data_IF_048244787551
#
_entry.id   IF_048244787551
#
_cell.length_a   1.000
_cell.length_b   1.000
_cell.length_c   1.000
_cell.angle_alpha   90.00
_cell.angle_beta   90.00
_cell.angle_gamma   90.00
#
_symmetry.space_group_name_H-M   'P 1'
#
loop_
_entity.id
_entity.type
_entity.pdbx_description
1 polymer ?
#
# COMPACT_ATOMS: atom_id res chain seq x y z
N UNK A 1 9.08 -1.16 15.33
CA UNK A 1 8.57 -1.39 16.77
C UNK A 1 7.33 -1.68 16.76
N UNK A 2 5.97 -2.41 17.26
CA UNK A 2 4.78 -2.36 17.13
C UNK A 2 4.46 -2.05 18.91
N UNK A 3 3.15 -0.98 18.49
CA UNK A 3 2.47 -0.25 19.51
C UNK A 3 1.72 -0.35 19.40
N UNK A 4 0.39 -0.49 20.94
CA UNK A 4 -0.79 -0.51 20.97
C UNK A 4 -1.69 0.74 20.65
N UNK A 5 -0.97 1.82 21.65
CA UNK A 5 -1.49 3.60 21.50
C UNK A 5 -0.77 4.38 20.93
N UNK A 6 -1.19 5.18 20.50
CA UNK A 6 0.11 6.34 20.64
C UNK A 6 0.36 6.94 21.69
N UNK A 7 0.11 6.58 22.65
CA UNK A 7 0.62 6.52 24.27
C UNK A 7 1.72 5.86 24.08
N UNK A 8 1.92 4.68 23.50
CA UNK A 8 3.09 3.80 23.57
C UNK A 8 3.93 4.11 22.62
N UNK A 9 3.70 5.05 21.91
CA UNK A 9 4.42 5.49 20.92
C UNK A 9 5.88 6.02 21.37
N UNK A 10 7.12 5.65 21.08
CA UNK A 10 8.10 6.31 21.61
C UNK A 10 8.21 7.70 21.49
N UNK A 11 8.91 8.82 21.92
CA UNK A 11 9.00 10.06 21.73
C UNK A 11 9.69 10.16 20.33
N UNK A 12 9.90 11.45 19.67
CA UNK A 12 10.84 11.49 18.39
C UNK A 12 11.97 12.01 18.89
N UNK A 13 12.64 11.41 18.12
CA UNK A 13 14.14 11.58 18.20
C UNK A 13 14.60 12.17 17.06
N UNK A 14 15.90 13.38 17.54
CA UNK A 14 16.27 14.12 16.11
C UNK A 14 17.17 13.32 15.58
N UNK A 15 17.17 13.95 14.41
CA UNK A 15 17.78 13.16 13.29
C UNK A 15 17.12 11.63 13.38
N UNK A 16 15.79 11.18 13.41
CA UNK A 16 15.19 10.48 13.31
C UNK A 16 13.85 10.59 12.42
N UNK A 17 14.01 9.84 10.82
CA UNK A 17 12.51 9.83 10.18
C UNK A 17 11.67 8.88 10.60
N UNK A 18 10.45 9.09 11.07
CA UNK A 18 9.35 8.16 11.80
C UNK A 18 8.34 7.75 10.08
N UNK A 19 8.11 6.15 10.39
CA UNK A 19 7.57 6.01 9.34
C UNK A 19 6.70 5.26 10.03
N UNK A 20 5.40 5.79 9.88
CA UNK A 20 4.13 4.69 10.48
C UNK A 20 3.13 3.51 9.85
N UNK A 21 3.42 2.65 10.27
CA UNK A 21 2.66 1.57 9.75
C UNK A 21 1.27 1.15 10.45
N UNK A 22 -0.01 1.17 9.92
CA UNK A 22 -0.92 1.22 10.21
C UNK A 22 -1.74 -0.02 9.75
N UNK A 23 -1.29 -1.19 11.40
CA UNK A 23 -1.47 -2.17 11.18
C UNK A 23 -2.70 -2.98 11.44
N UNK A 24 -3.55 -3.04 9.84
CA UNK A 24 -4.77 -3.91 10.39
C UNK A 24 -5.40 -4.85 10.38
N UNK A 25 -4.09 -5.79 11.19
CA UNK A 25 -4.13 -7.27 11.41
C UNK A 25 -5.05 -7.56 12.26
N UNK A 26 -5.66 -7.32 13.19
CA UNK A 26 -6.79 -7.81 14.68
C UNK A 26 -6.20 -8.87 14.97
N UNK A 27 -5.18 -9.15 15.40
CA UNK A 27 -4.45 -10.10 15.93
C UNK A 27 -4.17 -11.53 15.00
N UNK A 28 -4.73 -11.06 14.14
CA UNK A 28 -4.54 -12.20 12.43
C UNK A 28 -3.15 -12.04 12.05
N UNK A 29 -2.13 -13.05 11.35
CA UNK A 29 -1.04 -13.12 10.44
C UNK A 29 -1.56 -12.41 9.66
N UNK A 30 -0.11 -11.18 9.55
CA UNK A 30 -0.66 -10.37 8.71
C UNK A 30 1.13 -10.24 7.68
N UNK A 31 0.86 -10.91 6.45
CA UNK A 31 2.29 -11.39 5.82
C UNK A 31 2.23 -9.99 4.87
N UNK A 32 1.67 -9.02 4.69
CA UNK A 32 1.32 -7.58 4.12
C UNK A 32 2.06 -6.45 5.14
N UNK A 33 2.33 -6.79 6.17
CA UNK A 33 3.02 -5.95 7.29
C UNK A 33 4.20 -6.33 7.30
N UNK A 34 4.38 -7.63 7.44
CA UNK A 34 5.92 -7.86 7.39
C UNK A 34 6.88 -7.37 6.12
N UNK A 35 6.26 -7.49 4.77
CA UNK A 35 6.44 -7.30 3.85
C UNK A 35 6.61 -5.61 3.52
N UNK A 36 5.40 -4.65 4.19
CA UNK A 36 5.88 -3.21 4.44
C UNK A 36 7.11 -3.24 4.76
N UNK A 37 7.25 -3.45 6.12
CA UNK A 37 8.42 -3.15 6.95
C UNK A 37 9.89 -3.72 5.89
N UNK A 38 9.74 -5.37 5.54
CA UNK A 38 11.15 -5.23 5.17
C UNK A 38 11.10 -4.46 3.89
N UNK A 39 10.02 -3.70 3.10
CA UNK A 39 10.35 -3.02 1.66
C UNK A 39 11.10 -1.68 2.73
N UNK A 40 10.43 -1.31 3.41
CA UNK A 40 11.21 -0.27 4.26
C UNK A 40 12.83 -0.43 4.52
N UNK A 41 12.47 -1.19 5.25
CA UNK A 41 14.38 -1.94 5.56
C UNK A 41 15.05 -2.44 4.42
N UNK A 42 14.38 -2.34 3.53
CA UNK A 42 15.45 -2.92 1.89
C UNK A 42 15.83 -1.29 1.71
N UNK A 43 15.45 -0.17 1.48
CA UNK A 43 15.52 1.05 0.87
C UNK A 43 16.67 1.54 1.90
N UNK A 44 16.19 1.38 3.33
CA UNK A 44 17.12 1.64 4.04
C UNK A 44 18.57 1.17 4.24
N UNK A 45 18.72 0.15 3.62
CA UNK A 45 19.86 -0.66 3.50
C UNK A 45 20.61 0.32 2.30
N UNK A 46 20.23 0.14 1.45
CA UNK A 46 20.42 1.02 0.22
C UNK A 46 21.28 2.17 0.68
N UNK A 47 20.19 3.27 1.24
CA UNK A 47 20.94 4.10 1.84
C UNK A 47 21.59 4.51 3.05
N UNK A 48 22.44 2.96 3.42
CA UNK A 48 23.24 3.13 4.70
C UNK A 48 24.09 3.80 4.89
N UNK A 49 25.38 3.81 3.29
CA UNK A 49 26.10 4.79 3.49
C UNK A 49 25.76 6.48 3.90
N UNK A 50 24.96 6.99 3.05
CA UNK A 50 24.33 8.35 2.99
C UNK A 50 23.50 8.82 4.65
N UNK A 51 22.93 7.95 5.12
CA UNK A 51 22.29 7.99 6.29
C UNK A 51 23.59 7.94 7.20
N UNK A 52 24.16 7.33 7.77
CA UNK A 52 25.33 7.02 8.19
C UNK A 52 26.39 8.22 8.31
N UNK A 53 26.69 8.97 6.80
CA UNK A 53 27.32 10.37 6.71
C UNK A 53 26.25 11.56 7.12
N UNK A 54 25.38 11.44 6.99
CA UNK A 54 24.55 12.24 7.46
C UNK A 54 24.02 12.51 9.04
N UNK A 55 24.40 11.26 9.80
CA UNK A 55 24.10 11.01 11.54
C UNK A 55 22.78 10.92 10.93
N UNK A 56 21.55 10.45 10.25
CA UNK A 56 20.42 10.54 10.29
C UNK A 56 19.24 8.83 10.26
N UNK A 57 18.74 8.49 10.80
CA UNK A 57 17.96 7.21 11.09
C UNK A 57 16.44 7.39 10.67
N UNK A 58 16.29 5.89 10.27
CA UNK A 58 14.66 5.69 9.46
C UNK A 58 14.41 4.71 10.93
N UNK A 59 13.11 4.64 11.48
CA UNK A 59 12.72 3.95 12.66
C UNK A 59 11.10 3.66 12.26
N UNK A 60 10.57 2.49 12.10
CA UNK A 60 9.17 2.51 11.57
C UNK A 60 9.02 1.86 12.93
N UNK A 61 7.60 2.36 13.04
CA UNK A 61 6.36 2.05 14.41
C UNK A 61 5.58 2.04 13.54
N UNK A 62 4.89 0.45 14.23
CA UNK A 62 3.84 -0.06 13.57
C UNK A 62 2.62 0.12 14.90
N UNK A 63 1.37 0.45 14.36
CA UNK A 63 0.58 0.89 15.18
C UNK A 63 -1.04 -0.36 14.93
N UNK A 64 -1.01 -0.98 15.89
CA UNK A 64 -2.40 -1.62 15.88
C UNK A 64 -3.45 -1.63 16.28
N UNK A 65 -4.20 -1.00 15.28
CA UNK A 65 -4.92 0.36 14.95
C UNK A 65 -6.58 0.08 15.18
N UNK A 66 -6.61 -1.50 15.13
CA UNK A 66 -8.18 -2.14 15.23
C UNK A 66 -8.53 -2.49 16.48
N UNK A 67 -7.07 -3.32 17.19
CA UNK A 67 -7.61 -3.50 18.59
C UNK A 67 -7.31 -2.52 20.41
N UNK A 68 -6.62 -1.21 19.78
CA UNK A 68 -6.32 -0.36 20.78
C UNK A 68 -6.53 1.33 20.58
N UNK A 69 -7.00 1.36 19.20
CA UNK A 69 -7.48 2.88 18.29
C UNK A 69 -5.87 3.28 18.15
N UNK A 70 -4.72 2.60 17.91
CA UNK A 70 -3.37 3.10 18.18
C UNK A 70 -3.08 3.94 16.25
N UNK A 71 -3.82 5.41 15.93
CA UNK A 71 -2.85 5.76 15.54
C UNK A 71 -1.38 7.29 15.37
N UNK A 72 -0.63 7.19 14.26
CA UNK A 72 0.27 8.08 14.66
C UNK A 72 -0.45 9.47 15.13
N UNK A 73 0.63 10.87 15.33
CA UNK A 73 0.05 11.93 15.17
C UNK A 73 0.39 12.63 14.28
N UNK A 74 -0.22 13.27 13.40
CA UNK A 74 0.38 13.83 12.27
C UNK A 74 1.30 15.08 12.37
N UNK A 75 2.34 15.24 12.33
CA UNK A 75 3.39 16.21 13.19
C UNK A 75 3.15 17.83 12.05
N UNK A 76 2.80 18.78 13.06
CA UNK A 76 2.60 20.45 11.96
C UNK A 76 3.52 20.68 10.62
N UNK A 77 4.74 20.39 10.86
CA UNK A 77 5.52 20.44 10.29
C UNK A 77 6.10 19.19 9.19
N UNK A 78 5.99 17.82 9.31
CA UNK A 78 6.13 17.34 8.35
C UNK A 78 5.01 16.14 7.93
N UNK A 79 3.80 16.47 8.49
CA UNK A 79 2.71 16.15 7.51
C UNK A 79 2.26 14.64 8.06
N UNK A 80 3.32 13.73 8.61
CA UNK A 80 3.41 11.97 8.50
C UNK A 80 3.41 11.81 8.01
N UNK A 81 3.96 10.62 7.93
CA UNK A 81 4.20 9.42 6.93
C UNK A 81 3.61 7.83 7.12
N UNK A 82 2.47 7.86 6.58
CA UNK A 82 2.21 6.32 6.98
C UNK A 82 2.05 5.44 5.67
N UNK A 83 1.77 4.14 6.28
CA UNK A 83 1.56 3.06 5.09
C UNK A 83 0.67 2.21 5.48
N UNK A 84 -0.58 1.84 5.13
CA UNK A 84 -1.57 1.04 5.80
C UNK A 84 -1.67 -0.52 5.44
N UNK A 85 -1.90 -0.98 6.09
CA UNK A 85 -1.64 -2.82 5.69
C UNK A 85 -3.22 -3.38 4.95
N UNK A 86 -3.07 -4.54 4.58
CA UNK A 86 -4.30 -5.23 4.74
C UNK A 86 -4.70 -5.56 6.04
N UNK A 87 -5.77 -6.38 5.78
CA UNK A 87 -6.40 -6.65 7.51
C UNK A 87 -7.81 -7.39 7.11
N UNK A 88 -8.12 -8.32 8.00
CA UNK A 88 -9.42 -9.47 7.99
C UNK A 88 -10.26 -8.64 7.84
N UNK A 89 -11.61 -9.54 7.84
CA UNK A 89 -12.97 -8.79 8.07
C UNK A 89 -14.08 -7.60 7.35
N UNK A 90 -14.75 -7.53 7.43
CA UNK A 90 -15.67 -6.29 6.81
C UNK A 90 -15.27 -5.12 7.11
N UNK A 91 -14.97 -4.29 5.95
CA UNK A 91 -14.46 -3.25 5.75
C UNK A 91 -14.86 -1.90 6.84
N UNK A 92 -16.65 -2.40 6.77
CA UNK A 92 -17.16 -1.70 8.04
C UNK A 92 -17.24 -1.91 9.65
N UNK A 93 -16.26 -2.04 10.51
CA UNK A 93 -16.08 -2.51 11.87
C UNK A 93 -17.37 -2.50 12.60
N UNK A 94 -18.60 -2.39 12.21
CA UNK A 94 -19.57 -1.72 12.97
C UNK A 94 -20.07 -3.40 12.52
N UNK A 95 -19.98 -4.12 11.63
CA UNK A 95 -20.43 -5.41 10.64
C UNK A 95 -19.85 -6.17 11.13
N UNK A 96 -18.54 -6.32 11.73
CA UNK A 96 -17.81 -7.34 12.48
C UNK A 96 -18.30 -7.77 13.94
N UNK A 97 -19.31 -8.30 13.83
CA UNK A 97 -20.19 -8.69 15.07
C UNK A 97 -19.94 -10.97 15.11
N UNK A 98 -18.96 -11.29 14.08
CA UNK A 98 -18.46 -12.45 14.60
C UNK A 98 -19.66 -13.49 13.65
N UNK A 99 -20.91 -13.19 13.04
CA UNK A 99 -22.33 -13.35 12.64
C UNK A 99 -21.84 -13.22 10.57
N UNK A 100 -21.84 -11.85 10.67
CA UNK A 100 -21.81 -11.27 9.32
C UNK A 100 -20.92 -12.08 8.57
N UNK A 101 -21.22 -12.69 7.53
CA UNK A 101 -20.16 -13.78 6.27
C UNK A 101 -19.10 -13.01 6.00
N UNK A 102 -18.79 -11.74 5.77
CA UNK A 102 -17.73 -10.69 5.30
C UNK A 102 -17.47 -10.26 6.99
N UNK A 103 -17.28 -10.34 8.30
CA UNK A 103 -16.74 -10.61 9.24
C UNK A 103 -15.55 -11.73 9.38
N UNK A 104 -15.62 -12.51 8.81
CA UNK A 104 -14.81 -13.86 8.57
C UNK A 104 -14.81 -14.61 10.31
N UNK A 105 -15.68 -14.16 11.04
CA UNK A 105 -16.10 -14.39 12.44
C UNK A 105 -15.12 -13.58 13.18
N UNK A 106 -14.92 -12.51 12.47
CA UNK A 106 -14.40 -11.08 13.60
C UNK A 106 -15.22 -10.93 14.21
N UNK A 107 -15.16 -10.49 16.11
CA UNK A 107 -16.23 -9.45 16.74
C UNK A 107 -15.05 -8.39 16.81
N UNK A 108 -15.20 -7.23 16.70
CA UNK A 108 -13.84 -5.80 16.88
C UNK A 108 -15.38 -4.91 17.25
N UNK A 109 -14.51 -3.98 18.12
CA UNK A 109 -14.82 -2.71 18.40
C UNK A 109 -14.68 -1.16 17.61
N UNK A 110 -15.68 -0.68 16.66
CA UNK A 110 -16.14 -0.04 16.08
C UNK A 110 -15.29 1.51 16.52
N UNK A 111 -15.04 1.43 17.36
CA UNK A 111 -14.43 2.99 18.44
C UNK A 111 -12.83 3.52 18.03
N UNK A 112 -12.03 2.53 16.71
CA UNK A 112 -11.19 3.11 16.37
C UNK A 112 -11.29 3.74 14.86
N UNK A 113 -12.52 3.77 14.24
CA UNK A 113 -12.83 3.95 12.71
C UNK A 113 -12.45 5.73 12.90
N UNK A 114 -13.25 6.43 13.90
CA UNK A 114 -13.27 7.41 13.83
C UNK A 114 -11.89 8.46 14.28
N UNK A 115 -11.23 7.07 14.68
CA UNK A 115 -10.07 8.29 15.11
C UNK A 115 -9.10 7.88 13.51
N UNK A 116 -8.89 7.00 12.90
CA UNK A 116 -8.10 6.59 11.78
C UNK A 116 -8.65 8.08 10.48
N UNK A 117 -10.11 7.95 10.76
CA UNK A 117 -10.89 8.92 9.73
C UNK A 117 -9.94 10.44 10.32
N UNK A 118 -10.07 10.69 11.12
CA UNK A 118 -9.51 11.84 11.85
C UNK A 118 -8.01 11.89 11.24
N UNK A 119 -7.27 10.97 11.38
CA UNK A 119 -5.61 10.41 10.87
C UNK A 119 -5.58 11.21 8.80
N UNK A 120 -6.75 10.32 8.58
CA UNK A 120 -6.82 10.76 7.15
C UNK A 120 -7.16 12.17 6.63
N UNK A 121 -7.84 12.82 7.43
CA UNK A 121 -8.13 14.22 7.43
C UNK A 121 -6.94 15.15 7.30
N UNK A 122 -6.42 14.53 8.57
CA UNK A 122 -5.05 15.15 8.94
C UNK A 122 -3.86 15.19 7.81
N UNK A 123 -3.69 13.80 7.62
CA UNK A 123 -2.84 13.36 6.42
C UNK A 123 -3.29 14.42 4.99
N UNK A 124 -4.30 13.92 4.63
CA UNK A 124 -5.28 14.86 3.35
C UNK A 124 -5.07 16.30 3.60
N UNK A 125 -5.17 17.31 4.73
CA UNK A 125 -5.11 18.55 5.24
C UNK A 125 -3.76 19.15 5.10
N UNK A 126 -2.79 18.37 5.20
CA UNK A 126 -1.25 18.50 5.29
C UNK A 126 -0.39 18.52 3.83
N UNK A 127 0.43 19.39 3.56
CA UNK A 127 0.80 19.34 2.02
C UNK A 127 1.52 17.94 1.78
N UNK A 128 2.54 18.17 3.06
CA UNK A 128 3.53 17.29 3.45
C UNK A 128 3.08 16.03 3.25
N UNK A 129 2.33 15.21 3.96
CA UNK A 129 0.99 13.97 4.53
C UNK A 129 0.87 13.17 3.09
N UNK A 130 1.32 12.01 3.90
CA UNK A 130 1.70 10.78 2.81
C UNK A 130 0.69 9.51 3.61
N UNK A 131 -0.21 8.76 2.79
CA UNK A 131 -0.85 7.38 3.18
C UNK A 131 -0.42 6.67 1.72
N UNK A 132 -0.17 5.31 2.07
CA UNK A 132 -0.13 4.45 1.07
C UNK A 132 -0.69 3.19 1.61
N UNK A 133 -2.30 3.33 1.03
CA UNK A 133 -3.21 2.21 1.74
C UNK A 133 -3.70 0.90 0.85
N UNK A 134 -3.18 0.14 1.74
CA UNK A 134 -3.15 -1.97 0.89
C UNK A 134 -4.56 -2.06 0.96
N UNK A 135 -4.91 -2.66 0.35
CA UNK A 135 -6.00 -4.23 0.61
C UNK A 135 -7.40 -3.40 1.12
N UNK A 136 -7.42 -3.92 2.81
CA UNK A 136 -8.09 -3.76 3.93
C UNK A 136 -8.23 -1.96 4.10
N UNK A 137 -6.52 -1.76 4.35
CA UNK A 137 -6.72 0.22 4.34
C UNK A 137 -7.43 0.70 3.29
N UNK A 138 -6.95 0.37 2.10
CA UNK A 138 -7.71 1.07 0.79
C UNK A 138 -9.29 0.72 0.85
N UNK A 139 -9.79 -0.14 1.06
CA UNK A 139 -11.42 -0.77 1.61
C UNK A 139 -11.61 0.60 2.92
N UNK A 140 -11.12 1.04 3.81
CA UNK A 140 -11.06 2.09 4.79
C UNK A 140 -11.17 3.36 4.19
N UNK A 141 -10.32 3.68 3.12
CA UNK A 141 -9.95 4.67 2.20
C UNK A 141 -11.56 5.05 1.70
N UNK A 142 -11.84 4.31 1.00
CA UNK A 142 -13.47 4.36 0.12
C UNK A 142 -14.53 4.74 1.31
N UNK A 143 -14.50 3.84 2.20
CA UNK A 143 -15.57 4.07 3.26
C UNK A 143 -15.50 5.90 3.77
N UNK A 144 -14.48 6.13 4.53
CA UNK A 144 -13.69 7.83 4.55
C UNK A 144 -13.92 8.46 4.03
N UNK A 145 -14.18 8.21 2.41
CA UNK A 145 -14.17 8.79 1.49
C UNK A 145 -15.51 9.08 0.81
N UNK A 146 -16.54 8.39 1.04
CA UNK A 146 -17.77 7.28 0.70
C UNK A 146 -18.08 7.62 -0.63
N UNK A 147 -17.15 7.23 -1.50
CA UNK A 147 -16.88 7.09 -2.85
C UNK A 147 -17.29 5.36 -3.39
N UNK A 148 -17.07 4.33 -2.59
CA UNK A 148 -17.38 3.30 -2.98
C UNK A 148 -18.06 2.47 -1.69
N UNK A 149 -19.05 1.55 -2.44
CA UNK A 149 -19.89 0.32 -1.38
C UNK A 149 -18.89 -0.87 -1.31
N UNK A 150 -18.67 -1.54 -0.32
CA UNK A 150 -18.05 -2.45 -0.61
C UNK A 150 -19.48 -3.58 -0.63
N UNK A 151 -19.00 -4.44 -1.60
CA UNK A 151 -19.63 -5.56 -1.82
C UNK A 151 -19.12 -6.92 -2.14
N UNK A 152 -19.43 -8.17 -1.11
CA UNK A 152 -18.95 -9.29 -0.68
C UNK A 152 -19.05 -9.44 -2.14
N UNK A 153 -17.97 -10.28 -2.57
CA UNK A 153 -17.72 -11.64 -3.64
C UNK A 153 -18.62 -12.58 -3.39
N UNK A 154 -19.61 -13.02 -4.58
CA UNK A 154 -20.11 -13.94 -4.50
C UNK A 154 -19.77 -15.09 -5.32
N UNK A 155 -20.01 -16.41 -5.38
CA UNK A 155 -19.93 -17.47 -6.04
C UNK A 155 -19.78 -17.18 -7.21
N UNK A 156 -20.70 -16.36 -8.12
CA UNK A 156 -20.69 -16.06 -9.29
C UNK A 156 -19.49 -15.39 -10.14
N UNK A 157 -18.56 -14.89 -9.07
CA UNK A 157 -17.68 -14.27 -9.35
C UNK A 157 -16.16 -15.17 -9.16
N UNK A 158 -16.31 -16.62 -8.63
CA UNK A 158 -15.30 -17.28 -7.97
C UNK A 158 -15.35 -17.24 -6.65
N UNK A 159 -15.81 -16.30 -6.13
CA UNK A 159 -15.93 -16.18 -4.70
C UNK A 159 -14.80 -15.21 -4.22
N UNK A 160 -13.89 -15.75 -3.01
CA UNK A 160 -12.79 -14.45 -2.72
C UNK A 160 -12.16 -14.65 -4.14
N UNK A 161 -11.91 -13.45 -3.98
CA UNK A 161 -10.35 -12.95 -5.29
C UNK A 161 -8.99 -13.49 -5.10
N UNK A 162 -8.44 -14.56 -5.04
CA UNK A 162 -7.11 -15.19 -4.76
C UNK A 162 -6.20 -15.53 -6.16
N UNK A 163 -4.85 -15.03 -6.04
CA UNK A 163 -3.71 -15.39 -6.38
C UNK A 163 -3.49 -14.46 -7.59
N UNK A 164 -3.08 -14.33 -8.73
CA UNK A 164 -2.73 -13.26 -9.81
C UNK A 164 -3.86 -12.50 -10.57
N UNK A 165 -4.35 -12.00 -10.40
CA UNK A 165 -5.54 -11.30 -10.98
C UNK A 165 -4.86 -10.17 -12.49
N UNK A 166 -6.13 -10.28 -12.99
CA UNK A 166 -5.87 -8.45 -13.83
C UNK A 166 -6.58 -7.84 -13.54
N UNK A 167 -5.84 -6.38 -13.50
CA UNK A 167 -6.86 -5.59 -13.63
C UNK A 167 -6.01 -4.42 -15.03
N UNK A 168 -7.56 -3.41 -14.83
CA UNK A 168 -7.49 -2.54 -16.07
C UNK A 168 -7.01 -1.19 -15.65
N UNK A 169 -6.02 -0.20 -16.37
CA UNK A 169 -5.99 1.34 -15.88
C UNK A 169 -7.21 1.55 -16.70
N UNK A 170 -7.27 3.06 -15.81
CA UNK A 170 -8.47 3.95 -16.63
C UNK A 170 -7.43 4.98 -17.91
N UNK A 171 -8.39 5.43 -18.20
CA UNK A 171 -8.34 6.65 -19.24
C UNK A 171 -7.65 7.73 -18.48
N UNK A 172 -7.77 8.06 -16.86
CA UNK A 172 -7.13 9.20 -15.87
C UNK A 172 -6.09 8.47 -15.69
N UNK A 173 -5.82 7.23 -15.64
CA UNK A 173 -4.25 6.43 -15.61
C UNK A 173 -3.27 6.79 -16.79
N UNK A 174 -3.67 6.92 -17.99
CA UNK A 174 -3.34 7.49 -18.84
C UNK A 174 -2.42 8.78 -19.15
N UNK A 175 -3.32 9.73 -18.50
CA UNK A 175 -3.23 11.00 -18.57
C UNK A 175 -2.65 11.63 -17.08
N UNK A 176 -2.25 10.29 -16.14
CA UNK A 176 -1.55 10.75 -14.65
C UNK A 176 0.03 10.87 -14.82
N UNK A 177 0.54 12.10 -13.89
CA UNK A 177 1.81 12.35 -13.87
C UNK A 177 2.63 11.27 -13.59
N UNK A 178 2.41 10.33 -12.67
CA UNK A 178 2.53 9.12 -12.29
C UNK A 178 2.12 7.98 -13.08
N UNK A 179 1.20 7.34 -13.06
CA UNK A 179 0.71 6.22 -13.26
C UNK A 179 0.38 6.08 -14.72
N UNK A 180 0.69 7.74 -15.81
CA UNK A 180 1.33 7.07 -17.67
C UNK A 180 2.48 6.04 -17.66
N UNK A 181 3.37 6.13 -17.34
CA UNK A 181 4.62 5.19 -16.98
C UNK A 181 4.32 4.24 -16.98
N UNK A 182 3.20 3.52 -16.06
CA UNK A 182 2.19 2.29 -16.51
C UNK A 182 1.61 1.78 -17.30
N UNK A 183 0.93 2.81 -17.61
CA UNK A 183 0.00 2.83 -19.08
C UNK A 183 0.59 2.49 -19.70
N UNK A 184 2.03 3.27 -20.32
CA UNK A 184 3.10 3.07 -21.07
C UNK A 184 3.45 1.51 -21.27
N UNK A 185 3.93 1.52 -20.32
CA UNK A 185 4.37 -0.15 -19.89
C UNK A 185 3.19 -1.50 -20.00
N UNK A 186 2.13 -0.84 -19.70
CA UNK A 186 0.90 -1.78 -20.07
C UNK A 186 0.60 -2.06 -21.55
N UNK A 187 1.16 -0.98 -22.20
CA UNK A 187 0.71 -0.80 -23.84
C UNK A 187 -0.50 -0.70 -24.30
N UNK A 188 -1.14 -0.89 -25.52
CA UNK A 188 -2.33 -0.71 -25.83
C UNK A 188 -3.56 -1.65 -25.17
N UNK A 189 -2.79 -2.49 -24.42
CA UNK A 189 -4.42 -3.18 -23.47
C UNK A 189 -4.51 -2.76 -22.79
N UNK A 190 -3.73 -2.14 -21.90
CA UNK A 190 -3.78 -0.82 -20.18
C UNK A 190 -4.24 -2.36 -19.61
N UNK A 191 -3.50 -3.32 -19.34
CA UNK A 191 -3.83 -4.39 -18.35
C UNK A 191 -2.53 -4.54 -17.64
N UNK A 192 -2.96 -4.92 -16.71
CA UNK A 192 -1.55 -5.22 -15.48
C UNK A 192 -1.76 -6.42 -14.75
N UNK A 193 -0.78 -6.57 -14.51
CA UNK A 193 -1.01 -8.14 -12.91
C UNK A 193 -0.76 -8.02 -11.90
N UNK A 194 -1.78 -8.58 -11.22
CA UNK A 194 -1.53 -7.58 -9.70
C UNK A 194 -1.57 -9.29 -8.64
N UNK A 195 -1.10 -9.42 -7.38
CA UNK A 195 -1.51 -9.94 -6.62
C UNK A 195 -2.52 -9.81 -5.97
N UNK A 196 -4.17 -10.54 -6.07
CA UNK A 196 -4.91 -10.02 -5.06
C UNK A 196 -5.11 -11.32 -4.27
N UNK A 197 -6.47 -10.73 -3.13
CA UNK A 197 -6.61 -11.49 -1.80
C UNK A 197 -7.52 -10.92 -0.96
N UNK A 198 -8.67 -10.59 -1.90
CA UNK A 198 -9.73 -9.59 -1.21
C UNK A 198 -10.80 -10.35 -1.08
N UNK A 199 -12.08 -10.03 -0.24
CA UNK A 199 -13.37 -10.52 -0.26
C UNK A 199 -14.59 -9.35 -0.33
N UNK A 200 -14.01 -8.15 -1.03
CA UNK A 200 -15.16 -7.41 -0.96
C UNK A 200 -14.56 -6.69 -2.42
N UNK A 201 -15.24 -6.42 -3.37
CA UNK A 201 -15.51 -5.22 -4.45
C UNK A 201 -15.88 -4.32 -3.92
N UNK A 202 -15.01 -3.15 -4.39
CA UNK A 202 -15.48 -1.75 -3.83
C UNK A 202 -16.12 -1.14 -5.13
N UNK A 203 -17.41 -1.00 -5.03
CA UNK A 203 -18.58 -0.55 -6.13
C UNK A 203 -18.33 0.89 -6.25
N UNK A 204 -17.73 1.62 -7.08
CA UNK A 204 -18.13 3.29 -7.02
C UNK A 204 -19.86 3.42 -6.78
N UNK A 205 -20.14 4.73 -5.76
CA UNK A 205 -21.38 4.67 -5.26
C UNK A 205 -22.09 5.64 -6.66
N UNK A 206 -20.93 6.47 -7.70
CA UNK A 206 -20.96 7.28 -9.34
C UNK A 206 -19.89 7.67 -9.61
N UNK A 207 -19.58 8.58 -10.28
CA UNK A 207 -18.70 9.22 -11.03
C UNK A 207 -17.60 9.99 -9.77
N UNK A 208 -16.55 9.32 -9.55
CA UNK A 208 -15.36 10.22 -8.27
C UNK A 208 -15.24 11.77 -8.52
N UNK A 209 -15.97 12.21 -7.83
CA UNK A 209 -15.72 13.67 -7.52
C UNK A 209 -14.45 14.33 -7.28
N UNK A 210 -14.28 15.36 -8.18
CA UNK A 210 -12.42 15.83 -8.19
C UNK A 210 -12.37 15.93 -6.71
N UNK A 211 -11.31 16.15 -6.09
CA UNK A 211 -9.90 15.63 -6.83
C UNK A 211 -9.66 14.41 -7.03
N UNK A 212 -10.51 13.11 -6.74
CA UNK A 212 -10.49 11.50 -6.65
C UNK A 212 -10.20 11.05 -7.97
N UNK A 213 -9.07 10.02 -8.54
CA UNK A 213 -8.75 9.77 -9.36
C UNK A 213 -9.00 8.40 -9.45
N UNK A 214 -9.52 7.91 -10.26
CA UNK A 214 -9.90 5.91 -10.40
C UNK A 214 -8.41 5.89 -10.92
N UNK A 215 -7.52 4.90 -10.45
CA UNK A 215 -6.23 4.63 -11.36
C UNK A 215 -6.67 3.36 -12.20
N UNK A 216 -6.95 2.50 -11.50
CA UNK A 216 -7.42 0.73 -12.02
C UNK A 216 -9.14 0.48 -11.82
N UNK A 217 -9.66 -0.52 -12.62
CA UNK A 217 -10.55 -1.81 -11.99
C UNK A 217 -9.88 -3.10 -12.72
N UNK A 218 -10.87 -3.50 -11.41
CA UNK A 218 -10.89 -4.55 -11.95
C UNK A 218 -11.35 -5.36 -13.31
N UNK A 219 -10.85 -6.77 -13.65
CA UNK A 219 -11.14 -7.45 -14.76
C UNK A 219 -12.02 -8.78 -14.67
N UNK A 220 -13.10 -9.02 -15.01
CA UNK A 220 -13.98 -10.45 -15.06
C UNK A 220 -13.15 -11.23 -15.54
N UNK A 221 -11.68 -11.81 -14.80
CA UNK A 221 -10.84 -12.90 -15.59
C UNK A 221 -9.83 -12.13 -16.24
N UNK A 222 -8.69 -13.00 -16.52
CA UNK A 222 -7.44 -12.14 -17.41
C UNK A 222 -7.75 -12.57 -19.04
N UNK A 223 -7.96 -11.26 -19.77
CA UNK A 223 -8.40 -10.56 -20.86
C UNK A 223 -9.51 -10.70 -21.23
N UNK A 224 -10.50 -10.65 -19.86
CA UNK A 224 -12.35 -10.51 -19.67
C UNK A 224 -12.33 -9.22 -20.20
N UNK A 225 -13.89 -8.86 -19.65
CA UNK A 225 -14.39 -7.25 -19.44
C UNK A 225 -13.97 -6.59 -18.20
N UNK A 226 -13.92 -5.66 -18.49
CA UNK A 226 -13.25 -4.58 -17.76
C UNK A 226 -14.48 -4.68 -16.94
N UNK A 227 -14.43 -4.98 -15.02
CA UNK A 227 -15.34 -4.87 -14.09
C UNK A 227 -15.89 -3.63 -13.45
N UNK A 228 -17.10 -3.50 -12.69
CA UNK A 228 -17.05 -2.23 -12.22
C UNK A 228 -16.31 -2.11 -10.49
N UNK A 229 -15.78 -2.95 -10.20
CA UNK A 229 -14.72 -3.00 -9.15
C UNK A 229 -13.69 -1.80 -9.17
N UNK A 230 -13.27 -0.77 -8.48
CA UNK A 230 -12.41 0.03 -8.30
C UNK A 230 -11.43 -0.73 -7.50
N UNK A 231 -9.77 -0.87 -7.93
CA UNK A 231 -8.73 -1.45 -7.24
C UNK A 231 -7.69 -0.37 -7.09
N UNK A 232 -7.78 0.61 -7.36
CA UNK A 232 -6.94 1.89 -7.40
C UNK A 232 -7.32 3.08 -7.21
N UNK A 233 -7.05 4.02 -6.55
CA UNK A 233 -7.66 5.41 -6.49
C UNK A 233 -6.43 6.63 -5.81
N UNK A 234 -6.02 7.48 -6.38
CA UNK A 234 -5.51 8.75 -6.00
C UNK A 234 -6.45 9.48 -5.45
N UNK A 235 -6.08 10.03 -4.50
CA UNK A 235 -7.04 10.96 -3.39
C UNK A 235 -6.26 12.38 -3.67
N UNK A 236 -5.33 12.53 -3.26
CA UNK A 236 -4.02 13.40 -3.66
C UNK A 236 -3.29 13.24 -3.97
N UNK A 237 -2.01 14.05 -4.52
CA UNK A 237 -0.77 14.28 -4.83
C UNK A 237 -0.08 15.46 -4.64
N UNK A 238 1.43 15.45 -4.95
CA UNK A 238 1.99 16.46 -5.27
C UNK A 238 1.86 17.75 -6.11
N UNK A 239 1.72 18.80 -5.90
CA UNK A 239 1.73 19.87 -7.27
C UNK A 239 3.09 19.74 -7.50
N UNK A 240 4.34 19.70 -6.97
CA UNK A 240 5.39 20.15 -7.62
C UNK A 240 5.98 19.11 -8.21
N UNK A 241 5.14 17.62 -8.59
CA UNK A 241 5.44 16.48 -9.57
C UNK A 241 5.02 15.89 -10.11
N UNK A 242 3.82 15.62 -8.73
CA UNK A 242 2.44 14.90 -9.71
C UNK A 242 2.51 13.56 -8.51
N UNK A 243 3.14 13.16 -7.87
CA UNK A 243 3.73 11.78 -7.42
C UNK A 243 2.50 11.42 -6.04
N UNK A 244 2.04 10.71 -6.21
CA UNK A 244 0.89 10.52 -5.32
C UNK A 244 1.44 10.83 -4.29
N UNK A 245 0.63 11.43 -2.79
CA UNK A 245 0.75 11.10 -1.67
C UNK A 245 0.05 11.10 -1.24
N UNK A 246 -1.50 10.45 -1.37
CA UNK A 246 -2.82 9.46 -0.62
C UNK A 246 -3.33 8.75 -1.71
N UNK A 247 -2.84 7.58 -1.68
CA UNK A 247 -2.60 6.32 -2.45
C UNK A 247 -3.17 5.22 -1.90
N UNK A 248 -4.57 4.74 -2.36
CA UNK A 248 -5.00 3.44 -1.90
C UNK A 248 -5.04 2.57 -3.56
N UNK A 249 -4.64 1.42 -2.97
CA UNK A 249 -4.75 0.53 -3.66
C UNK A 249 -4.99 -1.32 -3.11
N UNK A 250 -5.90 -2.15 -3.90
CA UNK A 250 -7.06 -3.17 -3.53
C UNK A 250 -6.03 -4.52 -3.11
N UNK A 251 -4.83 -4.77 -4.53
CA UNK A 251 -4.34 -5.79 -4.11
C UNK A 251 -2.93 -5.56 -3.43
N UNK A 252 -2.01 -6.52 -3.25
CA UNK A 252 -1.28 -6.66 -2.57
C UNK A 252 0.51 -6.60 -2.98
N UNK A 253 0.88 -5.75 -3.64
CA UNK A 253 2.17 -5.23 -4.09
C UNK A 253 3.13 -5.11 -3.30
N UNK A 254 3.32 -5.13 -2.20
CA UNK A 254 4.08 -5.44 -0.78
C UNK A 254 4.94 -6.40 -0.68
N UNK A 255 3.81 -7.78 -1.66
CA UNK A 255 4.32 -8.96 -1.73
C UNK A 255 4.76 -9.67 -3.04
N UNK A 256 6.18 -8.36 -3.66
CA UNK A 256 6.65 -8.99 -4.65
C UNK A 256 7.78 -10.35 -4.60
N UNK A 257 8.37 -10.96 -3.41
CA UNK A 257 9.44 -11.85 -3.39
C UNK A 257 8.80 -13.20 -2.81
N UNK A 258 8.08 -13.82 -4.12
CA UNK A 258 7.06 -15.35 -3.76
C UNK A 258 8.10 -16.23 -2.73
N UNK A 259 9.14 -16.63 -2.93
CA UNK A 259 10.23 -17.10 -2.66
C UNK A 259 10.60 -17.15 -0.88
N UNK A 260 10.77 -15.95 -1.22
CA UNK A 260 10.84 -15.39 0.58
C UNK A 260 9.57 -14.99 1.49
N UNK A 261 8.49 -14.90 0.77
CA UNK A 261 6.72 -15.23 1.74
C UNK A 261 6.63 -16.32 1.76
N UNK A 262 7.66 -17.38 0.69
CA UNK A 262 6.95 -19.19 1.03
C UNK A 262 7.89 -19.52 2.65
N UNK A 263 8.85 -19.02 2.23
CA UNK A 263 9.50 -19.12 3.28
C UNK A 263 9.50 -18.63 4.61
N UNK A 264 8.89 -17.02 4.87
CA UNK A 264 8.06 -16.75 5.78
C UNK A 264 6.99 -17.56 6.48
N UNK A 265 6.67 -17.83 5.57
CA UNK A 265 5.16 -19.02 5.81
C UNK A 265 5.00 -19.94 6.40
N UNK A 266 6.50 -20.58 5.91
CA UNK A 266 6.99 -21.93 6.33
C UNK A 266 7.32 -21.68 7.78
N UNK A 267 7.87 -20.52 7.71
CA UNK A 267 8.68 -20.11 8.86
C UNK A 267 7.72 -20.02 10.49
N UNK A 268 6.54 -19.33 10.00
CA UNK A 268 5.34 -18.94 10.55
C UNK A 268 4.48 -20.19 11.18
N UNK A 269 4.62 -21.18 10.37
CA UNK A 269 3.48 -22.25 10.43
C UNK A 269 4.56 -23.32 11.26
N UNK A 270 5.33 -23.41 11.16
CA UNK A 270 6.89 -24.19 11.77
C UNK A 270 6.58 -23.69 13.63
N UNK A 271 6.49 -22.57 13.64
CA UNK A 271 5.86 -21.70 15.05
C UNK A 271 4.98 -22.04 15.75
N UNK A 272 3.28 -22.46 15.19
CA UNK A 272 2.45 -22.69 15.35
C UNK A 272 1.99 -21.47 15.52
N UNK A 273 2.22 -19.86 14.91
CA UNK A 273 1.34 -18.82 14.64
C UNK A 273 0.75 -19.02 13.15
N UNK A 274 0.00 -20.18 12.34
CA UNK A 274 -0.97 -19.87 11.81
C UNK A 274 -0.82 -21.77 11.69
N UNK A 275 -2.48 -21.90 11.29
CA UNK A 275 -2.72 -22.99 11.10
C UNK A 275 -2.41 -23.65 9.98
N UNK A 276 -3.19 -24.94 9.49
CA UNK A 276 -2.79 -25.40 8.46
C UNK A 276 -3.33 -25.42 7.17
N UNK A 277 -4.64 -25.05 7.72
CA UNK A 277 -5.47 -24.42 6.69
C UNK A 277 -5.40 -22.91 5.79
N UNK A 278 -5.15 -22.26 6.81
CA UNK A 278 -4.39 -20.95 6.62
C UNK A 278 -2.80 -20.73 5.65
N UNK A 279 -1.80 -21.63 6.18
CA UNK A 279 -1.10 -22.20 5.57
C UNK A 279 -0.90 -22.62 4.22
N UNK A 280 -2.00 -23.57 3.77
CA UNK A 280 -2.01 -24.49 3.08
C UNK A 280 -2.88 -23.50 1.75
N UNK A 281 -3.74 -22.94 1.90
CA UNK A 281 -4.01 -21.73 1.65
C UNK A 281 -3.44 -20.71 0.53
N UNK A 282 -2.53 -20.00 1.99
CA UNK A 282 -1.46 -19.32 1.29
C UNK A 282 -0.29 -19.37 0.17
N UNK A 283 -0.49 -20.55 0.69
CA UNK A 283 0.66 -21.54 -0.07
C UNK A 283 0.53 -21.88 -1.28
N UNK A 284 -0.64 -22.04 -1.82
CA UNK A 284 -1.24 -22.45 -3.14
C UNK A 284 -1.10 -21.13 -3.81
N UNK A 285 -1.60 -20.00 -3.04
CA UNK A 285 -1.63 -18.60 -3.76
C UNK A 285 -0.49 -18.07 -4.32
N UNK A 286 1.03 -18.51 -3.31
CA UNK A 286 2.09 -18.19 -3.81
C UNK A 286 2.90 -19.19 -4.58
N UNK A 287 2.17 -20.56 -4.69
CA UNK A 287 2.90 -21.31 -5.63
C UNK A 287 2.38 -21.79 -7.27
N UNK A 288 0.98 -21.22 -7.35
CA UNK A 288 -0.01 -21.34 -8.88
C UNK A 288 1.32 -20.79 -10.20
N UNK A 289 2.08 -20.10 -10.07
CA UNK A 289 3.07 -19.77 -10.97
C UNK A 289 4.76 -19.65 -11.07
N UNK A 290 5.22 -19.98 -10.30
CA UNK A 290 6.63 -20.14 -10.19
C UNK A 290 7.28 -20.35 -11.28
N UNK A 291 6.89 -20.55 -12.70
CA UNK A 291 7.36 -21.07 -13.89
C UNK A 291 6.84 -19.99 -14.46
N UNK A 292 6.13 -18.61 -14.16
CA UNK A 292 5.92 -17.60 -15.06
C UNK A 292 6.53 -16.80 -15.03
N UNK A 293 7.46 -16.38 -15.87
CA UNK A 293 8.89 -15.05 -15.51
C UNK A 293 8.16 -13.45 -15.85
N UNK A 294 6.96 -13.86 -17.46
CA UNK A 294 6.29 -13.02 -17.85
C UNK A 294 5.81 -12.35 -16.93
N UNK A 295 4.69 -13.22 -16.34
CA UNK A 295 3.88 -12.67 -15.12
C UNK A 295 4.41 -12.09 -14.00
N UNK A 296 5.61 -12.74 -13.51
CA UNK A 296 6.24 -11.90 -12.60
C UNK A 296 6.70 -10.61 -12.56
N UNK A 297 7.35 -10.58 -13.65
CA UNK A 297 8.05 -9.38 -14.43
C UNK A 297 7.02 -8.32 -14.41
N UNK A 298 5.26 -8.67 -14.74
CA UNK A 298 4.23 -7.38 -14.96
C UNK A 298 4.19 -7.73 -13.44
N UNK A 299 4.16 -8.34 -12.57
CA UNK A 299 3.52 -7.97 -10.91
C UNK A 299 4.91 -7.40 -10.61
N UNK A 300 5.67 -7.40 -10.52
CA UNK A 300 6.69 -6.46 -10.51
C UNK A 300 6.95 -5.12 -10.84
N UNK A 301 6.47 -5.04 -12.46
CA UNK A 301 6.16 -3.34 -12.48
C UNK A 301 5.23 -2.94 -11.54
N UNK A 302 4.37 -3.78 -11.55
CA UNK A 302 2.65 -2.72 -11.14
C UNK A 302 3.05 -2.45 -9.42
N UNK A 303 3.80 -3.38 -8.61
CA UNK A 303 4.10 -3.38 -7.92
C UNK A 303 5.07 -1.90 -7.21
N UNK A 304 6.21 -1.42 -8.42
CA UNK A 304 7.19 -0.90 -8.75
C UNK A 304 6.14 0.39 -8.55
N UNK A 305 4.82 0.45 -9.94
CA UNK A 305 4.03 1.96 -9.57
C UNK A 305 3.21 2.07 -8.49
N UNK A 306 2.61 0.93 -8.43
CA UNK A 306 1.71 1.31 -6.97
C UNK A 306 1.70 1.45 -5.56
N UNK A 307 3.39 0.99 -5.05
CA UNK A 307 3.64 0.95 -3.88
C UNK A 307 4.82 1.43 -3.68
N UNK A 308 6.36 0.68 -3.99
CA UNK A 308 7.46 0.65 -4.10
C UNK A 308 8.26 1.99 -4.88
N UNK A 309 7.91 2.65 -5.81
CA UNK A 309 8.30 3.89 -5.84
C UNK A 309 7.68 5.02 -5.28
N UNK A 310 6.39 5.13 -5.01
CA UNK A 310 5.96 6.24 -4.36
C UNK A 310 6.65 6.06 -2.76
N UNK A 311 6.78 4.88 -2.28
CA UNK A 311 7.57 4.96 -1.43
C UNK A 311 8.69 5.55 -0.91
N UNK A 312 9.72 5.40 -2.02
CA UNK A 312 11.01 5.04 -1.94
C UNK A 312 11.04 6.71 -2.35
N UNK A 313 10.33 7.40 -3.09
CA UNK A 313 10.42 8.92 -3.46
C UNK A 313 10.27 9.45 -2.10
N UNK A 314 8.88 9.21 -1.11
CA UNK A 314 8.38 10.04 -0.18
C UNK A 314 9.48 9.80 0.75
N UNK A 315 10.44 8.85 1.14
CA UNK A 315 11.01 8.55 2.16
C UNK A 315 12.41 9.33 1.58
N UNK A 316 13.07 9.32 0.45
CA UNK A 316 13.92 10.05 -0.34
C UNK A 316 13.95 11.93 0.13
N UNK A 317 13.02 12.09 0.04
CA UNK A 317 12.63 13.53 -0.26
C UNK A 317 12.48 14.17 1.49
N UNK A 318 11.52 13.18 2.11
CA UNK A 318 12.22 13.50 3.94
C UNK A 318 12.95 13.40 4.28
N UNK A 319 13.87 12.50 3.94
CA UNK A 319 15.06 12.40 4.28
C UNK A 319 16.21 13.72 3.89
N UNK A 320 16.07 14.09 2.85
CA UNK A 320 16.31 15.60 2.00
C UNK A 320 15.81 16.62 3.15
N UNK A 321 14.75 16.55 3.35
CA UNK A 321 14.00 17.90 3.61
C UNK A 321 15.00 17.63 5.44
N UNK A 322 15.48 16.45 5.94
CA UNK A 322 15.44 16.36 7.13
C UNK A 322 17.01 16.96 7.73
N UNK A 323 17.42 16.22 6.58
CA UNK A 323 18.98 16.42 6.56
C UNK A 323 19.09 18.45 6.29
N UNK A 324 18.84 19.19 5.41
CA UNK A 324 18.52 20.75 5.47
C UNK A 324 18.23 20.60 6.26
N UNK A 325 17.11 20.68 7.48
CA UNK A 325 16.43 21.36 8.29
C UNK A 325 17.64 21.30 9.34
N UNK A 326 18.80 20.18 9.33
CA UNK A 326 19.63 20.13 10.58
C UNK A 326 21.01 20.54 9.99
N UNK A 327 20.94 21.17 8.83
CA UNK A 327 21.79 21.64 8.22
C UNK A 327 23.39 20.63 7.68
N UNK A 328 23.01 19.39 7.65
CA UNK A 328 23.70 18.07 7.26
C UNK A 328 23.74 17.96 5.82
N UNK A 329 24.88 17.61 5.41
CA UNK A 329 25.21 17.28 4.03
C UNK A 329 24.16 16.02 3.58
N UNK A 330 23.61 16.10 2.08
CA UNK A 330 22.64 15.04 1.90
C UNK A 330 22.74 15.02 0.21
N UNK A 331 23.34 14.22 -0.41
CA UNK A 331 23.75 13.83 -1.64
C UNK A 331 22.46 13.34 -2.89
N UNK A 332 21.64 12.75 -2.66
CA UNK A 332 20.65 11.88 -3.12
C UNK A 332 19.37 13.15 -3.25
N UNK A 333 18.67 13.54 -4.61
CA UNK A 333 17.38 14.11 -4.66
C UNK A 333 16.51 12.67 -4.83
N UNK A 334 15.30 12.79 -4.83
CA UNK A 334 14.30 11.89 -4.53
C UNK A 334 13.67 12.25 -6.64
N UNK A 335 13.85 13.14 -6.98
CA UNK A 335 14.09 12.91 -8.95
C UNK A 335 14.99 12.38 -9.55
N UNK A 336 16.19 12.36 -9.07
CA UNK A 336 17.42 12.06 -9.68
C UNK A 336 17.85 10.39 -8.92
N UNK A 337 17.25 9.96 -8.42
CA UNK A 337 17.17 8.79 -7.47
C UNK A 337 16.64 7.69 -8.47
N UNK A 338 17.15 6.59 -9.00
CA UNK A 338 16.47 5.97 -9.25
C UNK A 338 15.08 5.12 -8.29
N UNK A 339 14.05 5.53 -8.72
CA UNK A 339 12.17 4.83 -7.81
C UNK A 339 11.62 3.88 -8.59
N UNK A 340 11.63 3.68 -9.83
CA UNK A 340 11.08 2.53 -9.99
C UNK A 340 11.20 2.05 -10.90
N UNK A 341 11.25 0.65 -11.28
CA UNK A 341 11.43 -0.52 -12.17
C UNK A 341 10.36 -0.78 -13.55
N UNK A 342 10.71 -0.54 -14.90
CA UNK A 342 10.45 -0.60 -15.94
C UNK A 342 10.51 -2.46 -16.14
N UNK A 343 9.36 -2.61 -17.19
CA UNK A 343 9.61 -4.04 -17.99
C UNK A 343 10.49 -4.61 -18.11
N UNK A 344 11.61 -3.57 -19.04
CA UNK A 344 12.79 -3.89 -19.35
C UNK A 344 14.00 -4.41 -18.20
N UNK A 345 13.79 -4.14 -16.95
CA UNK A 345 14.18 -4.48 -15.96
C UNK A 345 15.38 -3.20 -15.36
N UNK A 346 15.12 -2.22 -15.93
CA UNK A 346 15.74 -0.97 -15.77
C UNK A 346 15.43 -0.23 -14.88
N UNK A 347 15.92 0.28 -13.77
CA UNK A 347 15.54 1.27 -12.96
C UNK A 347 15.60 2.74 -12.96
N UNK A 348 14.56 3.50 -13.32
CA UNK A 348 14.79 4.78 -13.70
C UNK A 348 14.52 5.63 -12.36
N UNK A 349 14.72 7.02 -12.61
CA UNK A 349 14.44 8.10 -11.67
C UNK A 349 13.16 8.61 -12.65
N UNK A 350 13.12 9.97 -11.32
CA UNK A 350 11.67 10.65 -11.62
C UNK A 350 11.79 11.79 -13.35
N UNK A 351 13.50 11.91 -13.04
CA UNK A 351 13.57 12.71 -14.29
C UNK A 351 14.10 12.20 -15.57
N UNK A 352 14.14 10.64 -15.82
CA UNK A 352 14.68 9.99 -16.94
C UNK A 352 13.15 9.60 -17.39
N UNK A 353 12.09 9.34 -16.89
CA UNK A 353 10.83 8.96 -16.76
C UNK A 353 10.23 10.37 -17.26
N UNK A 354 10.56 11.56 -17.27
CA UNK A 354 10.41 12.96 -17.64
C UNK A 354 9.26 13.32 -17.29
N UNK A 355 9.06 13.23 -16.18
CA UNK A 355 8.26 14.24 -15.46
C UNK A 355 8.75 15.67 -15.15
N UNK A 356 7.75 16.55 -15.66
CA UNK A 356 8.07 17.78 -15.83
C UNK A 356 7.44 18.48 -14.60
N UNK A 357 7.82 19.65 -13.50
CA UNK A 357 7.55 19.87 -12.39
C UNK A 357 6.45 21.08 -12.39
#
# INVERSE_FOLDING_TARGET
MRVASRAEAPPPVPATLDVAVLDMHHGYPNLGHDAVVHSLRHIACDLREYLAAAGLQVRVISFDVRRASGTPTVDAEDGGFCIGTGGPGHLDPARNDGRDPGSQGIIENPSWEPEVFRLFDDLRAHPGGVLLGICHTFGVMCRWLRIADPVLRGQEKGGKSAGIMENALTDEARRHPWFRYLSAQAGPSQRIAVLDSRLYDLLPIGQLPAPFTAIGQETLGVGGPVGPAMTMIEVARDPADGMPRILGVNHHPEIVNRPRQLALLKRRHARGHIDDRWYEERRQTLMETLDDRAGEQQLDLTSSFSLHGPLRYHLLRRLRRLAERLGRPWPLDERTTPIAMLATGEVLSLDELGALP
#
